data_IF_002562353991
#
_entry.id   IF_002562353991
#
_cell.length_a   1.000
_cell.length_b   1.000
_cell.length_c   1.000
_cell.angle_alpha   90.00
_cell.angle_beta   90.00
_cell.angle_gamma   90.00
#
_symmetry.space_group_name_H-M   'P 1'
#
loop_
_entity.id
_entity.type
_entity.pdbx_description
1 polymer ?
#
# COMPACT_ATOMS: atom_id res chain seq x y z
N UNK A 1 -21.01 -17.81 -9.46
CA UNK A 1 -20.25 -16.63 -9.61
C UNK A 1 -19.48 -15.93 -8.77
N UNK A 2 -18.05 -16.07 -8.52
CA UNK A 2 -17.35 -15.78 -7.34
C UNK A 2 -17.12 -14.50 -7.44
N UNK A 3 -17.00 -13.38 -6.17
CA UNK A 3 -16.39 -12.16 -6.42
C UNK A 3 -15.32 -12.27 -6.22
N UNK A 4 -14.23 -11.64 -7.08
CA UNK A 4 -12.82 -11.02 -7.00
C UNK A 4 -12.50 -9.82 -5.80
N UNK A 5 -11.58 -10.23 -5.11
CA UNK A 5 -11.16 -8.98 -4.27
C UNK A 5 -10.55 -7.96 -4.32
N UNK A 6 -11.41 -6.44 -4.31
CA UNK A 6 -11.05 -5.26 -4.55
C UNK A 6 -9.44 -4.82 -3.33
N UNK A 7 -8.67 -4.97 -3.69
CA UNK A 7 -7.00 -4.67 -2.58
C UNK A 7 -7.19 -3.66 -1.94
N UNK A 8 -7.26 -2.99 -1.30
CA UNK A 8 -6.89 -2.04 -0.54
C UNK A 8 -5.42 -1.69 0.01
N UNK A 9 -4.86 -0.81 -0.71
CA UNK A 9 -3.15 -1.17 -0.82
C UNK A 9 -2.66 0.23 0.02
N UNK A 10 -3.18 1.45 0.11
CA UNK A 10 -2.73 2.72 -0.25
C UNK A 10 -2.54 3.53 1.34
N UNK A 11 -2.47 3.55 2.45
CA UNK A 11 -2.18 4.75 3.06
C UNK A 11 -2.21 4.45 4.55
N UNK A 12 -2.40 3.31 5.10
CA UNK A 12 -1.91 2.59 6.37
C UNK A 12 -0.33 1.81 6.58
N UNK A 13 0.29 1.56 5.27
CA UNK A 13 1.10 0.55 5.55
C UNK A 13 2.36 1.78 5.56
N UNK A 14 2.51 3.20 4.84
CA UNK A 14 3.51 4.02 5.14
C UNK A 14 3.98 4.40 6.39
N UNK A 15 2.75 4.59 7.28
CA UNK A 15 2.67 5.55 8.48
C UNK A 15 3.51 3.80 9.54
N UNK A 16 3.44 3.00 9.66
CA UNK A 16 3.52 1.95 10.45
C UNK A 16 5.36 1.46 9.97
N UNK A 17 5.89 1.81 8.85
CA UNK A 17 7.29 1.37 8.25
C UNK A 17 8.52 2.29 8.39
N UNK A 18 7.57 4.00 8.46
CA UNK A 18 8.52 4.93 8.82
C UNK A 18 9.29 5.65 10.11
N UNK A 19 9.03 4.56 11.05
CA UNK A 19 9.64 4.58 12.57
C UNK A 19 9.18 5.59 13.74
N UNK A 20 7.73 6.08 12.69
CA UNK A 20 7.01 6.60 13.84
C UNK A 20 6.58 5.82 14.79
N UNK A 21 6.26 5.53 16.28
CA UNK A 21 5.81 4.97 17.18
C UNK A 21 4.10 4.58 16.89
N UNK A 22 3.95 3.42 16.11
CA UNK A 22 2.19 3.04 15.66
C UNK A 22 1.48 2.65 17.01
N UNK A 23 1.11 3.97 17.48
CA UNK A 23 0.47 3.91 18.75
C UNK A 23 -0.94 3.96 18.48
N UNK A 24 -1.58 3.76 17.41
CA UNK A 24 -3.02 3.32 17.84
C UNK A 24 -3.42 2.02 17.88
N UNK A 25 -4.48 1.74 18.38
CA UNK A 25 -4.81 0.61 19.00
C UNK A 25 -5.20 -0.30 17.56
N UNK A 26 -5.72 -0.39 16.18
CA UNK A 26 -6.17 -0.87 15.27
C UNK A 26 -4.87 -1.36 14.14
N UNK A 27 -3.59 -0.58 14.65
CA UNK A 27 -2.55 -1.10 13.78
C UNK A 27 -1.96 -2.59 14.40
N UNK A 28 -1.77 -2.83 15.99
CA UNK A 28 -1.59 -3.22 16.63
C UNK A 28 -2.14 -4.54 17.05
N UNK A 29 -3.59 -4.61 16.32
CA UNK A 29 -4.35 -6.20 16.16
C UNK A 29 -4.24 -6.58 15.25
N UNK A 30 -3.40 -6.04 13.63
CA UNK A 30 -3.39 -6.40 12.10
C UNK A 30 -2.25 -6.83 12.59
N UNK A 31 -2.04 -8.66 12.01
CA UNK A 31 -0.76 -9.60 12.35
C UNK A 31 0.45 -9.14 11.44
N UNK A 32 0.11 -8.52 10.25
CA UNK A 32 1.28 -7.64 9.35
C UNK A 32 1.92 -6.90 9.98
N UNK A 33 1.61 -6.16 10.99
CA UNK A 33 2.53 -4.94 11.72
C UNK A 33 2.92 -5.19 12.46
N UNK A 34 3.13 -6.40 13.06
CA UNK A 34 4.00 -7.10 14.18
C UNK A 34 5.65 -6.61 13.42
N UNK A 35 6.08 -6.77 14.64
CA UNK A 35 7.69 -6.23 14.19
C UNK A 35 8.60 -7.38 13.26
N UNK A 36 8.52 -8.49 13.72
CA UNK A 36 8.69 -9.70 13.14
C UNK A 36 7.92 -10.08 11.59
N UNK A 37 6.88 -9.32 11.12
CA UNK A 37 5.91 -9.34 10.47
C UNK A 37 6.74 -8.04 8.91
N UNK A 38 6.83 -6.78 9.60
CA UNK A 38 7.40 -5.90 9.43
C UNK A 38 8.70 -6.24 8.63
N UNK A 39 9.71 -7.07 9.65
CA UNK A 39 10.97 -6.86 8.65
C UNK A 39 10.99 -7.80 7.35
N UNK A 40 9.93 -8.86 7.42
CA UNK A 40 10.04 -9.52 5.87
C UNK A 40 9.40 -8.61 5.16
N UNK A 41 7.94 -7.83 5.23
CA UNK A 41 7.33 -7.24 4.49
C UNK A 41 8.09 -5.59 4.11
N UNK A 42 9.21 -5.19 4.41
CA UNK A 42 10.40 -4.37 4.56
C UNK A 42 10.89 -4.49 2.47
N UNK A 43 11.03 -5.43 2.34
CA UNK A 43 11.28 -5.68 0.62
C UNK A 43 10.05 -5.00 0.19
N UNK A 44 8.66 -5.23 0.05
CA UNK A 44 7.97 -4.48 -0.27
C UNK A 44 7.88 -2.77 -0.85
N UNK A 45 8.40 -2.56 0.39
CA UNK A 45 8.38 -1.15 0.55
C UNK A 45 9.85 -0.28 0.49
N UNK A 46 10.43 -1.05 0.13
CA UNK A 46 12.20 -1.16 -0.11
C UNK A 46 11.56 -1.06 -1.76
N UNK A 47 11.06 -1.93 -2.30
CA UNK A 47 10.47 -1.83 -3.75
C UNK A 47 10.00 -1.02 -4.31
N UNK A 48 9.08 -0.32 -3.59
CA UNK A 48 8.09 0.79 -3.69
C UNK A 48 8.87 1.87 -3.92
N UNK A 49 9.66 1.92 -2.97
CA UNK A 49 11.09 3.32 -2.67
C UNK A 49 12.10 3.34 -3.96
N UNK A 50 12.35 2.40 -4.51
CA UNK A 50 13.30 2.23 -5.71
C UNK A 50 12.51 3.15 -6.93
N UNK A 51 11.62 2.54 -7.08
CA UNK A 51 10.43 3.47 -8.16
C UNK A 51 9.91 4.67 -7.67
N UNK A 52 10.25 5.13 -6.81
CA UNK A 52 9.87 6.19 -5.83
C UNK A 52 11.35 7.08 -6.33
N UNK A 53 12.15 6.74 -6.44
CA UNK A 53 13.38 7.49 -6.15
C UNK A 53 13.71 7.47 -8.04
N UNK A 54 13.39 6.56 -8.76
CA UNK A 54 13.32 6.84 -10.20
C UNK A 54 12.74 7.31 -10.88
N UNK A 55 11.21 8.08 -10.40
CA UNK A 55 10.51 8.63 -10.85
C UNK A 55 10.20 10.24 -10.31
N UNK A 56 11.26 10.23 -9.22
CA UNK A 56 11.40 11.72 -8.49
C UNK A 56 10.07 12.03 -7.65
N UNK A 57 9.27 10.80 -7.51
CA UNK A 57 7.88 10.96 -6.70
C UNK A 57 7.89 10.31 -4.95
N UNK A 58 7.14 10.39 -4.30
CA UNK A 58 7.17 10.30 -3.27
C UNK A 58 6.35 9.02 -2.86
N UNK A 59 7.02 7.64 -2.52
CA UNK A 59 6.63 6.11 -1.85
C UNK A 59 5.05 6.54 -2.15
N UNK A 60 4.09 7.01 -1.43
CA UNK A 60 2.81 7.15 -1.50
C UNK A 60 2.45 7.85 -2.73
N UNK A 61 2.63 8.26 -3.81
CA UNK A 61 2.06 8.64 -4.94
C UNK A 61 2.23 7.83 -5.87
N UNK A 62 3.71 6.97 -5.69
CA UNK A 62 3.99 5.87 -6.63
C UNK A 62 2.82 4.51 -6.42
N UNK A 63 2.43 4.38 -4.96
CA UNK A 63 1.48 3.22 -4.90
C UNK A 63 0.11 3.82 -4.95
N UNK A 64 -0.50 5.11 -4.73
CA UNK A 64 -1.69 5.59 -5.78
C UNK A 64 -1.34 5.58 -6.89
N UNK A 65 -0.47 6.10 -7.54
CA UNK A 65 -0.29 6.07 -9.23
C UNK A 65 -0.89 4.64 -9.65
N UNK A 66 0.27 3.58 -9.31
CA UNK A 66 0.12 2.23 -9.38
C UNK A 66 -1.23 1.75 -9.21
N UNK A 67 -2.14 2.55 -8.18
CA UNK A 67 -3.89 1.73 -7.98
C UNK A 67 -4.21 2.36 -9.02
N UNK A 68 -4.62 3.48 -9.35
CA UNK A 68 -5.52 4.44 -10.64
C UNK A 68 -4.88 3.63 -11.63
N UNK A 69 -3.63 3.24 -11.98
CA UNK A 69 -2.98 2.45 -13.48
C UNK A 69 -3.89 0.85 -13.80
N UNK A 70 -4.51 0.38 -12.64
CA UNK A 70 -4.97 -0.78 -12.47
C UNK A 70 -6.07 -0.81 -13.61
N UNK A 71 -7.47 0.29 -13.24
CA UNK A 71 -8.51 -0.03 -13.95
C UNK A 71 -8.98 1.66 -14.32
N UNK A 72 -9.30 2.11 -14.86
CA UNK A 72 -9.91 3.39 -15.59
C UNK A 72 -11.45 4.12 -14.69
N UNK A 73 -12.12 3.15 -13.47
CA UNK A 73 -12.81 3.28 -13.03
C UNK A 73 -12.38 3.31 -11.59
N UNK A 74 -11.19 2.92 -11.12
CA UNK A 74 -10.52 3.09 -9.84
C UNK A 74 -10.50 4.33 -9.19
N UNK A 75 -10.96 4.97 -8.35
CA UNK A 75 -11.22 6.19 -7.76
C UNK A 75 -10.31 6.21 -5.78
N UNK A 76 -9.43 6.07 -5.74
CA UNK A 76 -8.88 6.01 -4.70
C UNK A 76 -9.50 6.93 -3.57
N UNK A 77 -9.58 7.05 -1.96
CA UNK A 77 -10.08 8.03 -1.32
C UNK A 77 -9.01 7.76 -0.68
N UNK A 78 -7.87 8.70 -0.76
CA UNK A 78 -7.00 8.62 0.50
C UNK A 78 -7.30 10.00 1.38
N UNK A 79 -7.33 8.85 2.87
CA UNK A 79 -7.39 9.82 3.77
C UNK A 79 -6.64 10.63 4.93
N UNK A 80 -6.78 11.84 4.45
CA UNK A 80 -5.27 12.63 5.49
C UNK A 80 -5.90 14.13 5.96
N UNK A 81 -5.22 14.21 7.48
CA UNK A 81 -5.70 15.51 8.09
C UNK A 81 -4.61 16.40 8.16
N UNK A 82 -3.77 16.43 7.62
CA UNK A 82 -2.95 17.26 7.05
C UNK A 82 -2.57 17.87 5.64
N UNK A 83 -2.54 19.55 5.45
CA UNK A 83 -2.51 19.79 4.03
C UNK A 83 -1.54 19.51 3.35
N UNK A 84 -0.29 19.71 3.44
CA UNK A 84 0.90 18.96 2.79
C UNK A 84 0.50 17.71 2.39
N UNK A 85 0.22 16.46 2.78
CA UNK A 85 -0.02 15.75 2.40
C UNK A 85 -1.45 15.29 1.29
N UNK A 86 -2.14 15.85 2.11
CA UNK A 86 -3.34 16.14 0.59
C UNK A 86 -2.41 16.65 -0.70
N UNK A 87 -2.11 17.66 -1.08
CA UNK A 87 -0.94 17.70 -2.09
C UNK A 87 -0.16 16.84 -2.56
N UNK A 88 0.32 16.19 -2.07
CA UNK A 88 1.12 14.97 -1.75
C UNK A 88 0.80 13.84 -2.44
N UNK A 89 -0.54 13.54 -2.21
CA UNK A 89 -1.57 12.13 -2.55
C UNK A 89 -2.23 13.12 -4.34
N UNK A 90 -2.42 14.40 -4.29
CA UNK A 90 -3.06 14.76 -5.27
C UNK A 90 -1.83 14.76 -6.60
N UNK A 91 -0.81 15.20 -6.09
CA UNK A 91 0.47 14.78 -7.27
C UNK A 91 0.63 13.31 -7.31
N UNK A 92 0.29 11.90 -6.79
CA UNK A 92 0.41 10.84 -7.20
C UNK A 92 -0.80 10.64 -8.71
N UNK A 93 -1.68 11.48 -9.44
CA UNK A 93 -2.39 11.47 -10.70
C UNK A 93 -1.54 11.87 -11.47
N UNK A 94 -0.62 12.92 -11.38
CA UNK A 94 0.66 13.02 -12.41
C UNK A 94 1.97 12.18 -12.45
N UNK A 95 2.20 10.96 -11.88
CA UNK A 95 2.88 10.08 -12.01
C UNK A 95 2.71 9.38 -13.15
N UNK A 96 3.66 9.73 -13.91
CA UNK A 96 3.33 8.78 -15.18
C UNK A 96 4.14 7.52 -14.90
N UNK A 97 3.52 5.75 -14.70
CA UNK A 97 3.93 4.84 -14.95
C UNK A 97 4.12 4.31 -16.56
N UNK A 98 5.28 3.91 -17.12
CA UNK A 98 4.97 3.20 -18.13
C UNK A 98 4.71 2.04 -18.30
N UNK A 99 3.88 1.26 -19.14
CA UNK A 99 3.99 -0.31 -19.16
C UNK A 99 4.34 -1.09 -18.43
N UNK A 100 6.05 -0.74 -18.94
CA UNK A 100 7.15 -1.10 -18.54
C UNK A 100 7.37 -1.35 -17.05
N UNK A 101 7.02 -0.36 -16.48
CA UNK A 101 7.47 0.15 -15.18
C UNK A 101 6.57 -0.51 -13.95
N UNK A 102 4.92 -0.59 -14.51
CA UNK A 102 3.81 -1.30 -14.41
C UNK A 102 3.96 -3.14 -14.45
N UNK A 103 4.84 -3.47 -14.98
CA UNK A 103 5.14 -4.95 -15.47
C UNK A 103 6.34 -5.03 -14.48
N UNK A 104 7.30 -4.52 -13.93
CA UNK A 104 8.22 -4.83 -13.48
C UNK A 104 7.83 -4.44 -12.30
N UNK A 105 7.29 -3.64 -11.38
CA UNK A 105 6.33 -3.53 -9.82
C UNK A 105 5.55 -4.25 -9.70
N UNK A 106 4.27 -5.07 -10.97
CA UNK A 106 3.81 -6.21 -10.57
C UNK A 106 4.67 -7.50 -10.66
N UNK A 107 5.94 -8.01 -11.32
CA UNK A 107 6.59 -9.35 -11.20
C UNK A 107 7.31 -9.29 -10.08
N UNK A 108 7.56 -8.31 -9.58
CA UNK A 108 8.72 -7.88 -8.54
C UNK A 108 7.62 -8.27 -7.15
N UNK A 109 6.28 -7.31 -7.34
CA UNK A 109 5.75 -7.64 -6.03
C UNK A 109 5.15 -9.13 -5.99
N UNK A 110 5.10 -9.63 -6.75
CA UNK A 110 4.69 -11.07 -7.48
C UNK A 110 5.38 -12.20 -6.40
N UNK A 111 7.03 -11.55 -6.54
CA UNK A 111 7.91 -12.36 -5.66
C UNK A 111 7.92 -12.08 -4.13
N UNK A 112 7.40 -11.07 -3.74
CA UNK A 112 7.12 -10.76 -2.52
C UNK A 112 6.13 -11.34 -1.72
N UNK A 113 6.43 -12.43 -0.94
CA UNK A 113 4.75 -13.29 0.09
C UNK A 113 5.03 -12.19 0.88
N UNK A 114 3.79 -11.58 1.13
CA UNK A 114 3.38 -10.63 1.76
C UNK A 114 3.08 -11.65 3.30
N UNK A 115 3.84 -11.47 4.67
CA UNK A 115 3.85 -12.02 5.72
C UNK A 115 2.66 -11.87 6.82
N UNK A 116 1.57 -12.35 7.36
CA UNK A 116 0.88 -11.78 8.42
C UNK A 116 -0.68 -11.35 7.66
N UNK A 117 -1.92 -12.14 8.39
CA UNK A 117 -2.86 -12.03 7.91
C UNK A 117 -3.66 -10.89 7.20
N UNK A 118 -4.42 -10.31 6.45
CA UNK A 118 -4.85 -8.65 6.65
C UNK A 118 -6.13 -8.64 7.84
N UNK A 119 -6.60 -9.23 8.17
CA UNK A 119 -7.07 -9.12 9.69
C UNK A 119 -7.02 -10.12 10.57
N UNK A 120 -7.32 -10.03 12.09
CA UNK A 120 -6.99 -10.88 12.97
C UNK A 120 -8.08 -11.68 13.16
N UNK A 121 -8.11 -13.49 13.03
CA UNK A 121 -8.72 -14.21 12.93
C UNK A 121 -10.11 -14.40 13.08
N UNK A 122 -10.27 -13.38 14.37
CA UNK A 122 -11.83 -13.27 15.18
C UNK A 122 -12.05 -11.97 14.01
N UNK A 123 -11.79 -10.99 13.60
CA UNK A 123 -12.99 -9.94 12.88
C UNK A 123 -12.39 -10.76 11.17
N UNK A 124 -11.31 -11.63 11.06
CA UNK A 124 -12.04 -12.30 9.61
C UNK A 124 -13.01 -13.47 9.44
N UNK A 125 -13.64 -13.79 10.80
CA UNK A 125 -15.02 -14.82 11.07
C UNK A 125 -16.20 -13.91 10.98
N UNK A 126 -15.71 -12.87 11.14
CA UNK A 126 -17.04 -11.79 10.46
C UNK A 126 -17.42 -11.41 8.98
N UNK A 127 -16.12 -11.39 7.93
CA UNK A 127 -16.50 -10.72 6.94
C UNK A 127 -17.35 -12.22 6.19
N UNK A 128 -18.10 -11.87 5.18
CA UNK A 128 -19.11 -12.51 4.22
C UNK A 128 -20.14 -12.73 4.73
N UNK A 129 -20.40 -12.62 6.36
CA UNK A 129 -22.07 -13.23 6.58
C UNK A 129 -22.94 -13.09 5.53
#
# INVERSE_FOLDING_TARGET
MKPTHGRAFQGWYWKCVAGSRCTTHCCNIVPRFTPENRKTNQALVDLIGKFAHQKKAAPAQIALAWLLAQKPWIVPIPGTTKLHRLEENIGAAAVELTPEDLRQLETAASKIAVQGARYPEELQKLVGR
#
